data_IF_352165615166
#
_entry.id   IF_352165615166
#
_cell.length_a   1.000
_cell.length_b   1.000
_cell.length_c   1.000
_cell.angle_alpha   90.00
_cell.angle_beta   90.00
_cell.angle_gamma   90.00
#
_symmetry.space_group_name_H-M   'P 1'
#
loop_
_entity.id
_entity.type
_entity.pdbx_description
1 polymer ?
#
# COMPACT_ATOMS: atom_id res chain seq x y z
N UNK A 1 -8.74 -13.50 -16.91
CA UNK A 1 -9.00 -13.52 -15.66
C UNK A 1 -8.56 -13.06 -14.62
N UNK A 2 -9.20 -12.04 -14.27
CA UNK A 2 -8.64 -11.65 -12.65
C UNK A 2 -8.51 -12.20 -11.75
N UNK A 3 -7.25 -12.52 -11.52
CA UNK A 3 -7.00 -12.83 -9.78
C UNK A 3 -7.49 -12.13 -8.75
N UNK A 4 -8.09 -12.91 -8.03
CA UNK A 4 -8.97 -11.97 -6.66
C UNK A 4 -7.67 -11.72 -6.11
N UNK A 5 -7.41 -10.59 -5.53
CA UNK A 5 -6.06 -9.68 -4.56
C UNK A 5 -5.15 -9.24 -5.53
N UNK A 6 -5.19 -9.20 -6.54
CA UNK A 6 -4.36 -8.20 -6.84
C UNK A 6 -4.10 -6.79 -6.61
N UNK A 7 -2.81 -6.45 -6.47
CA UNK A 7 -2.24 -5.06 -5.89
C UNK A 7 -2.14 -4.18 -7.42
N UNK A 8 -3.27 -3.13 -7.29
CA UNK A 8 -3.31 -2.31 -8.07
C UNK A 8 -3.63 -0.79 -7.48
N UNK A 9 -3.43 -0.62 -6.18
CA UNK A 9 -3.19 0.51 -5.27
C UNK A 9 -2.71 -0.15 -3.57
N UNK A 10 -1.81 1.47 -3.11
CA UNK A 10 -1.88 1.16 -1.97
C UNK A 10 -3.02 0.01 -0.78
N UNK A 11 -2.19 -0.84 -0.56
CA UNK A 11 -3.42 -1.89 0.35
C UNK A 11 -3.34 -1.39 2.08
N UNK A 12 -4.77 -0.92 2.23
CA UNK A 12 -5.13 -0.14 3.39
C UNK A 12 -4.70 -1.19 4.61
N UNK A 13 -4.66 -0.20 5.83
CA UNK A 13 -4.30 -0.77 6.80
C UNK A 13 -5.46 -1.47 7.50
N UNK A 14 -6.06 -2.62 8.09
CA UNK A 14 -6.37 -3.26 9.08
C UNK A 14 -7.28 -2.47 10.03
N UNK A 15 -6.48 -1.65 10.62
CA UNK A 15 -6.58 -0.90 11.62
C UNK A 15 -6.60 0.59 11.43
N UNK A 16 -7.42 1.65 11.64
CA UNK A 16 -7.20 2.60 11.91
C UNK A 16 -5.73 3.30 12.70
N UNK A 17 -5.03 4.21 11.99
CA UNK A 17 -3.75 4.87 12.25
C UNK A 17 -3.90 6.25 12.89
N UNK A 18 -3.19 6.39 13.95
CA UNK A 18 -3.23 8.02 14.94
C UNK A 18 -1.93 8.48 14.35
N UNK A 19 -1.39 9.78 14.68
CA UNK A 19 -0.65 10.28 14.90
C UNK A 19 0.04 10.89 16.40
N UNK A 20 1.01 10.65 16.96
CA UNK A 20 1.39 10.69 18.30
C UNK A 20 2.43 11.99 18.33
N UNK A 21 2.80 12.94 18.69
CA UNK A 21 3.07 13.70 19.21
C UNK A 21 4.77 13.04 20.13
N UNK A 22 5.26 11.77 19.77
CA UNK A 22 6.42 11.24 20.20
C UNK A 22 7.26 10.92 19.57
N UNK A 23 8.64 10.95 19.77
CA UNK A 23 10.30 10.68 19.50
C UNK A 23 9.77 9.29 18.48
N UNK A 24 9.69 9.00 16.90
CA UNK A 24 9.36 8.21 16.10
C UNK A 24 10.54 7.00 16.36
N UNK A 25 10.11 5.79 17.08
CA UNK A 25 10.68 4.74 17.00
C UNK A 25 12.04 3.87 15.06
N UNK A 26 11.13 4.85 14.52
CA UNK A 26 11.75 4.16 12.83
C UNK A 26 12.81 5.33 12.47
N UNK A 27 13.38 6.60 13.08
CA UNK A 27 13.46 7.75 12.40
C UNK A 27 13.55 8.57 13.43
N UNK A 28 15.39 8.66 13.83
CA UNK A 28 15.73 9.28 15.07
C UNK A 28 15.38 11.43 14.98
N UNK A 29 14.87 11.85 13.77
CA UNK A 29 14.79 12.75 13.94
C UNK A 29 13.00 13.07 13.14
N UNK A 30 12.41 12.31 13.61
CA UNK A 30 11.04 12.62 13.66
C UNK A 30 10.38 12.54 15.14
N UNK A 31 9.95 13.70 15.18
CA UNK A 31 9.06 14.06 16.71
C UNK A 31 7.55 13.59 16.62
N UNK A 32 7.54 12.75 15.76
CA UNK A 32 5.69 11.72 16.09
C UNK A 32 5.74 10.12 15.79
N UNK A 33 5.20 9.84 15.98
CA UNK A 33 5.16 8.65 15.50
C UNK A 33 3.82 8.20 15.06
N UNK A 34 3.46 7.20 13.75
CA UNK A 34 2.38 6.86 13.18
C UNK A 34 1.81 5.65 13.97
N UNK A 35 0.81 5.53 14.50
CA UNK A 35 0.65 4.11 15.27
C UNK A 35 -0.87 3.25 14.97
N UNK A 36 -1.28 2.38 14.74
CA UNK A 36 -2.19 1.81 15.06
C UNK A 36 -3.09 2.02 15.94
N UNK A 37 -4.63 2.33 15.89
CA UNK A 37 -5.31 2.14 16.96
C UNK A 37 -5.87 0.53 17.14
N UNK A 38 -6.31 0.27 18.03
CA UNK A 38 -7.65 -0.81 18.32
C UNK A 38 -8.80 -0.79 17.61
N UNK A 39 -9.50 0.39 16.63
CA UNK A 39 -10.54 0.62 15.68
C UNK A 39 -10.17 -0.14 14.62
N UNK A 40 -11.37 -1.16 14.00
CA UNK A 40 -10.77 -1.71 12.91
C UNK A 40 -11.06 -0.76 11.59
N UNK A 41 -10.28 -0.63 10.87
CA UNK A 41 -11.12 0.41 9.74
C UNK A 41 -12.18 -0.02 8.75
N UNK A 42 -12.98 0.70 8.60
CA UNK A 42 -14.28 1.16 8.50
C UNK A 42 -14.35 -0.40 6.75
N UNK A 43 -13.46 -0.12 6.30
CA UNK A 43 -12.93 -0.52 4.81
C UNK A 43 -12.83 -2.37 4.98
N UNK A 44 -12.30 -2.56 6.09
CA UNK A 44 -12.12 -4.14 6.50
C UNK A 44 -13.74 -4.72 6.81
N UNK A 45 -14.20 -3.76 7.50
CA UNK A 45 -15.55 -4.37 8.23
C UNK A 45 -16.22 -4.40 6.85
N UNK A 46 -16.86 -3.36 6.36
CA UNK A 46 -17.10 -3.47 4.76
C UNK A 46 -17.29 -4.36 4.05
N UNK A 47 -15.74 -4.94 3.54
CA UNK A 47 -15.16 -6.05 2.94
C UNK A 47 -15.69 -7.31 3.92
N UNK A 48 -16.48 -7.58 4.57
CA UNK A 48 -16.43 -8.56 5.30
C UNK A 48 -15.01 -9.45 6.17
N UNK A 49 -14.04 -8.70 6.56
CA UNK A 49 -12.82 -9.51 6.79
C UNK A 49 -12.33 -10.78 7.24
N UNK A 50 -13.99 -10.95 8.50
CA UNK A 50 -13.85 -12.15 8.98
C UNK A 50 -14.24 -13.61 8.11
N UNK A 51 -13.99 -13.61 7.16
CA UNK A 51 -14.52 -14.46 6.13
C UNK A 51 -13.67 -14.32 4.67
N UNK A 52 -12.94 -13.54 4.98
CA UNK A 52 -11.07 -13.22 4.24
C UNK A 52 -10.19 -14.63 4.61
N UNK A 53 -9.74 -14.96 3.17
CA UNK A 53 -8.24 -15.46 3.40
C UNK A 53 -7.13 -14.81 3.39
N UNK A 54 -6.68 -15.23 4.91
CA UNK A 54 -5.26 -14.68 5.28
C UNK A 54 -4.50 -15.02 4.90
N UNK A 55 -2.86 -14.65 4.23
CA UNK A 55 -2.03 -14.73 3.69
C UNK A 55 -0.56 -13.97 4.15
N UNK A 56 0.38 -14.53 4.25
CA UNK A 56 1.37 -13.98 4.48
C UNK A 56 1.65 -12.74 3.57
N UNK A 57 2.26 -11.22 4.26
CA UNK A 57 2.50 -10.17 3.47
C UNK A 57 3.98 -10.47 3.75
N UNK A 58 4.51 -10.59 2.04
CA UNK A 58 6.01 -10.43 1.77
C UNK A 58 6.12 -8.62 0.95
N UNK A 59 7.26 -8.32 1.77
CA UNK A 59 7.35 -6.63 1.13
C UNK A 59 8.55 -7.31 0.10
N UNK A 60 7.62 -7.48 -0.93
CA UNK A 60 8.01 -7.45 -2.57
C UNK A 60 7.91 -6.31 -3.80
N UNK A 61 8.65 -5.76 -4.39
CA UNK A 61 8.39 -5.60 -5.63
C UNK A 61 7.27 -5.77 -5.88
N UNK A 62 6.12 -5.63 -6.10
CA UNK A 62 4.84 -5.79 -6.99
C UNK A 62 5.67 -5.78 -8.73
N UNK A 63 5.26 -6.74 -9.35
CA UNK A 63 5.59 -7.02 -10.65
C UNK A 63 4.80 -8.04 -11.31
N UNK A 64 4.52 -7.79 -12.44
CA UNK A 64 4.21 -8.98 -13.64
C UNK A 64 5.16 -8.81 -15.21
N UNK A 65 5.29 -10.26 -15.50
CA UNK A 65 5.93 -10.23 -16.62
C UNK A 65 4.70 -10.60 -17.85
N UNK A 66 4.99 -9.61 -19.13
CA UNK A 66 4.37 -10.13 -20.44
C UNK A 66 5.54 -9.69 -21.57
N UNK A 67 4.83 -10.26 -22.65
CA UNK A 67 5.40 -9.98 -24.37
C UNK A 67 5.31 -8.45 -23.88
N UNK A 68 6.74 -7.61 -24.86
CA UNK A 68 6.58 -6.93 -25.42
C UNK A 68 7.55 -6.53 -26.03
N UNK A 69 7.30 -5.78 -27.45
CA UNK A 69 8.35 -6.21 -28.50
C UNK A 69 8.99 -7.11 -28.94
N UNK A 70 7.97 -8.49 -28.74
CA UNK A 70 8.43 -9.72 -28.98
C UNK A 70 9.09 -10.42 -27.86
N UNK A 71 9.43 -9.92 -26.86
CA UNK A 71 10.42 -10.27 -25.75
C UNK A 71 9.57 -10.03 -24.59
N UNK A 72 9.91 -10.90 -23.66
CA UNK A 72 9.37 -10.94 -22.09
C UNK A 72 9.93 -9.61 -21.59
N UNK A 73 9.04 -8.94 -20.78
CA UNK A 73 9.43 -7.93 -20.25
C UNK A 73 9.02 -8.09 -18.68
N UNK A 74 9.78 -7.93 -17.68
CA UNK A 74 9.19 -7.74 -16.24
C UNK A 74 9.40 -5.73 -15.74
N UNK A 75 7.65 -6.09 -15.46
CA UNK A 75 6.73 -4.64 -15.27
C UNK A 75 6.76 -4.61 -14.14
N UNK A 76 7.46 -3.76 -13.22
CA UNK A 76 7.42 -3.45 -12.19
C UNK A 76 6.26 -2.21 -11.16
N UNK A 77 6.50 -2.04 -10.19
CA UNK A 77 5.27 -0.88 -9.76
C UNK A 77 6.12 -0.05 -10.39
N UNK A 78 5.84 1.20 -10.83
CA UNK A 78 6.52 2.50 -10.85
C UNK A 78 5.37 3.66 -10.30
N UNK A 79 5.26 4.32 -9.68
CA UNK A 79 4.08 5.18 -9.65
C UNK A 79 4.73 7.07 -9.92
N UNK A 80 4.30 7.27 -10.87
CA UNK A 80 4.31 8.74 -11.17
C UNK A 80 3.99 9.81 -9.52
N UNK A 81 5.08 10.49 -9.96
CA UNK A 81 5.14 10.95 -8.50
C UNK A 81 5.38 12.72 -8.91
N UNK A 82 5.03 13.60 -7.81
CA UNK A 82 4.59 15.10 -7.64
C UNK A 82 6.44 15.22 -8.15
N UNK A 83 6.66 16.73 -8.44
CA UNK A 83 8.15 16.65 -8.62
C UNK A 83 8.19 17.17 -7.43
N UNK A 84 9.51 18.24 -7.46
CA UNK A 84 10.01 18.93 -6.21
C UNK A 84 9.17 20.10 -5.58
N UNK A 85 8.97 20.84 -6.86
CA UNK A 85 8.33 22.22 -6.50
C UNK A 85 6.74 22.01 -6.05
N UNK A 86 6.28 20.92 -6.84
CA UNK A 86 4.63 20.49 -6.60
C UNK A 86 4.20 20.00 -5.27
N UNK A 87 5.88 19.28 -4.26
CA UNK A 87 5.58 18.30 -3.40
C UNK A 87 5.81 19.40 -2.76
N UNK A 88 6.45 20.52 -2.53
CA UNK A 88 6.70 21.36 -1.35
C UNK A 88 5.67 22.36 -1.46
N UNK A 89 4.83 22.79 -2.28
CA UNK A 89 3.53 23.26 -2.38
C UNK A 89 2.50 22.65 -2.17
N UNK A 90 2.02 20.95 -2.14
CA UNK A 90 1.59 19.89 -1.36
C UNK A 90 1.78 20.58 -0.16
N UNK A 91 2.94 20.25 0.22
CA UNK A 91 2.97 20.07 1.84
C UNK A 91 3.38 21.21 2.66
N UNK A 92 3.17 22.35 1.84
CA UNK A 92 3.00 23.53 2.71
C UNK A 92 1.06 24.00 2.84
N UNK A 93 0.42 23.51 1.88
CA UNK A 93 -1.42 23.62 2.02
C UNK A 93 -1.15 22.27 2.86
N UNK A 94 -0.54 21.26 3.08
CA UNK A 94 -1.02 20.16 4.56
C UNK A 94 -1.11 20.92 5.54
N UNK A 95 0.13 21.61 5.60
CA UNK A 95 0.03 22.42 6.80
C UNK A 95 -0.54 23.39 7.12
N UNK A 96 -1.25 24.26 6.47
CA UNK A 96 -1.43 25.63 6.47
C UNK A 96 -3.12 25.16 6.43
N UNK A 97 -3.24 23.95 6.05
CA UNK A 97 -4.93 23.91 6.48
C UNK A 97 -5.35 22.15 7.00
N UNK A 98 -4.17 21.80 7.39
CA UNK A 98 -4.27 20.07 7.90
C UNK A 98 -5.00 19.50 7.27
N UNK A 99 -5.29 19.01 6.22
CA UNK A 99 -5.71 18.56 5.17
C UNK A 99 -5.31 18.61 3.95
N UNK A 100 -5.53 17.26 3.17
CA UNK A 100 -5.06 17.26 1.74
C UNK A 100 -6.58 18.05 0.78
N UNK A 101 -7.57 17.68 1.57
CA UNK A 101 -9.27 17.97 0.86
C UNK A 101 -8.93 19.41 -0.04
N UNK A 102 -9.25 19.68 -1.11
CA UNK A 102 -9.60 20.69 -2.09
C UNK A 102 -8.16 21.36 -2.64
N UNK A 103 -6.81 20.20 -2.48
CA UNK A 103 -5.72 20.33 -3.37
C UNK A 103 -5.93 20.19 -5.03
N UNK A 104 -6.04 20.97 -5.55
CA UNK A 104 -5.82 20.77 -6.76
C UNK A 104 -4.53 20.62 -7.51
N UNK A 105 -4.19 19.08 -8.44
CA UNK A 105 -3.00 19.16 -8.67
C UNK A 105 -3.10 19.35 -10.31
N UNK A 106 -2.35 20.02 -11.40
CA UNK A 106 -1.71 19.95 -12.53
C UNK A 106 -1.02 18.91 -13.28
N UNK A 107 -1.38 17.88 -13.73
CA UNK A 107 -0.94 16.79 -13.97
C UNK A 107 0.14 16.82 -14.86
N UNK A 108 0.29 17.78 -15.65
CA UNK A 108 0.97 18.35 -16.61
C UNK A 108 2.36 19.10 -15.95
N UNK A 109 2.12 19.81 -15.16
CA UNK A 109 3.12 20.42 -14.49
C UNK A 109 3.89 19.65 -13.43
N UNK A 110 2.84 19.65 -12.54
CA UNK A 110 3.28 18.86 -11.22
C UNK A 110 3.82 17.64 -10.94
N UNK A 111 3.94 16.92 -12.04
CA UNK A 111 4.58 15.41 -12.19
C UNK A 111 5.41 14.89 -12.69
N UNK A 112 6.27 14.31 -12.34
CA UNK A 112 7.77 13.95 -13.13
C UNK A 112 7.11 13.21 -14.36
N UNK A 113 8.00 13.12 -15.53
CA UNK A 113 7.45 12.40 -16.96
C UNK A 113 8.07 10.55 -16.19
N UNK A 114 7.08 10.40 -17.15
CA UNK A 114 7.57 9.03 -16.91
C UNK A 114 8.07 8.09 -18.31
N UNK A 115 8.95 7.36 -18.57
CA UNK A 115 8.97 6.46 -19.90
C UNK A 115 7.14 6.29 -20.97
N UNK A 116 7.70 6.17 -22.13
CA UNK A 116 6.63 5.49 -23.12
C UNK A 116 6.11 4.57 -22.71
N UNK A 117 6.68 3.38 -22.23
CA UNK A 117 6.47 2.60 -21.56
C UNK A 117 5.30 2.43 -20.67
N UNK A 118 5.47 2.88 -20.06
CA UNK A 118 4.54 3.87 -18.34
C UNK A 118 3.01 3.12 -19.08
N UNK A 119 2.07 2.46 -18.02
CA UNK A 119 1.38 1.73 -18.45
C UNK A 119 0.25 2.57 -16.73
N UNK A 120 -0.50 3.15 -16.34
CA UNK A 120 -1.13 3.30 -14.93
C UNK A 120 -2.01 1.73 -14.66
N UNK A 121 -2.13 2.00 -13.31
CA UNK A 121 -2.84 0.75 -12.91
C UNK A 121 -3.96 0.87 -13.04
N UNK A 122 -4.62 -0.63 -13.13
CA UNK A 122 -6.39 -0.58 -13.75
C UNK A 122 -6.99 -0.08 -13.05
N UNK A 123 -6.97 0.61 -11.28
CA UNK A 123 -7.72 0.88 -10.92
C UNK A 123 -7.63 2.82 -10.50
N UNK A 124 -6.63 3.31 -11.29
CA UNK A 124 -6.57 4.25 -11.32
C UNK A 124 -7.94 5.30 -11.43
N UNK A 125 -8.04 6.40 -11.14
CA UNK A 125 -9.18 7.13 -11.64
C UNK A 125 -8.42 8.09 -13.01
N UNK A 126 -9.50 8.27 -13.72
CA UNK A 126 -9.25 9.00 -15.10
C UNK A 126 -10.22 9.90 -15.13
N UNK A 127 -9.90 11.10 -15.85
CA UNK A 127 -10.45 12.51 -16.03
C UNK A 127 -10.29 12.86 -17.10
N UNK A 128 -11.35 13.16 -17.96
CA UNK A 128 -11.35 13.20 -19.56
C UNK A 128 -9.88 12.33 -20.29
N UNK A 129 -9.97 10.58 -19.91
CA UNK A 129 -9.09 9.94 -20.40
C UNK A 129 -7.40 9.66 -19.78
N UNK A 130 -7.20 10.28 -19.03
CA UNK A 130 -5.80 10.87 -18.17
C UNK A 130 -5.69 10.28 -16.94
N UNK A 131 -4.91 9.83 -16.42
CA UNK A 131 -4.72 9.42 -14.89
C UNK A 131 -4.72 10.60 -14.11
N UNK A 132 -5.59 10.43 -13.06
CA UNK A 132 -5.45 11.63 -11.48
C UNK A 132 -4.63 11.15 -10.77
N UNK A 133 -4.12 11.82 -10.04
CA UNK A 133 -3.73 11.45 -8.76
C UNK A 133 -4.60 11.04 -7.61
N UNK A 134 -4.27 10.32 -6.43
CA UNK A 134 -4.80 9.87 -5.36
C UNK A 134 -4.58 11.08 -4.74
N UNK A 135 -5.61 11.32 -3.16
CA UNK A 135 -5.19 12.99 -2.56
C UNK A 135 -3.95 12.79 -1.92
N UNK A 136 -3.05 11.81 -2.20
CA UNK A 136 -1.61 12.05 -1.69
C UNK A 136 -0.33 12.24 -2.92
N UNK A 137 -1.20 12.84 -3.69
CA UNK A 137 -0.15 13.03 -5.46
C UNK A 137 0.79 11.77 -5.93
N UNK A 138 -0.16 10.39 -5.54
CA UNK A 138 0.54 9.12 -6.36
C UNK A 138 -0.35 8.79 -7.45
N UNK A 139 -0.12 8.64 -8.95
CA UNK A 139 -1.00 7.74 -9.82
C UNK A 139 -0.06 6.57 -9.74
N UNK A 140 -0.08 5.79 -9.17
CA UNK A 140 0.03 4.08 -9.55
C UNK A 140 0.25 3.42 -11.24
N UNK A 141 1.22 3.00 -10.80
CA UNK A 141 1.36 2.41 -12.57
C UNK A 141 2.61 1.06 -13.07
N UNK A 142 2.56 0.96 -13.86
CA UNK A 142 3.83 -0.37 -14.46
C UNK A 142 4.58 0.64 -15.19
N UNK A 143 6.06 0.24 -14.95
CA UNK A 143 7.76 0.44 -15.87
C UNK A 143 8.37 -0.83 -16.18
N UNK A 144 8.51 -0.74 -17.23
CA UNK A 144 9.84 -1.75 -17.55
C UNK A 144 11.10 -1.85 -16.86
N UNK A 145 11.41 -2.61 -15.98
CA UNK A 145 12.84 -2.87 -15.67
C UNK A 145 13.83 -4.08 -16.98
N UNK A 146 14.34 -3.66 -17.27
CA UNK A 146 15.26 -4.98 -18.33
C UNK A 146 15.90 -5.71 -17.71
N UNK A 147 16.42 -5.23 -16.52
CA UNK A 147 17.30 -6.78 -15.79
C UNK A 147 16.21 -6.17 -13.94
N UNK A 148 15.63 -7.50 -13.21
CA UNK A 148 15.79 -7.54 -12.46
C UNK A 148 16.23 -9.13 -12.05
N UNK A 149 17.06 -9.98 -10.97
CA UNK A 149 17.12 -11.29 -10.59
C UNK A 149 15.94 -10.92 -9.11
N UNK A 150 15.18 -11.02 -9.43
CA UNK A 150 14.29 -11.38 -8.08
C UNK A 150 13.54 -12.23 -8.30
N UNK A 151 13.48 -12.90 -6.66
CA UNK A 151 12.62 -14.10 -6.34
C UNK A 151 11.17 -13.27 -6.32
N UNK A 152 10.56 -14.11 -7.64
CA UNK A 152 8.96 -13.59 -7.70
C UNK A 152 8.16 -14.83 -6.82
N UNK A 153 7.82 -14.22 -5.61
CA UNK A 153 6.46 -14.96 -4.46
C UNK A 153 4.60 -14.62 -5.32
N UNK A 154 4.33 -15.27 -5.72
CA UNK A 154 2.85 -14.66 -5.75
C UNK A 154 2.28 -14.39 -4.99
N UNK A 155 1.88 -13.42 -5.39
CA UNK A 155 0.76 -12.30 -4.02
C UNK A 155 -0.27 -13.44 -3.68
N UNK A 156 -0.54 -13.77 -2.16
CA UNK A 156 -1.39 -14.75 -1.30
C UNK A 156 -1.47 -15.96 -1.68
N UNK A 157 0.05 -16.46 -2.11
CA UNK A 157 0.30 -18.05 -2.35
C UNK A 157 0.94 -18.90 -1.05
N UNK A 158 1.03 -17.74 0.14
CA UNK A 158 1.74 -18.45 1.53
C UNK A 158 0.60 -17.75 2.56
N UNK A 159 -0.46 -19.24 2.89
CA UNK A 159 -1.73 -18.82 4.06
C UNK A 159 -0.94 -19.24 4.77
N UNK A 160 -1.78 -18.27 5.69
CA UNK A 160 -2.10 -18.47 7.29
C UNK A 160 -2.87 -19.23 7.51
N UNK A 161 -2.31 -20.15 7.97
CA UNK A 161 -2.94 -21.57 8.79
C UNK A 161 -4.31 -20.98 9.89
N UNK A 162 -3.96 -20.82 10.76
CA UNK A 162 -4.60 -20.30 12.01
C UNK A 162 -4.47 -19.27 12.42
N UNK A 163 -5.24 -17.95 11.66
CA UNK A 163 -5.05 -16.48 11.85
C UNK A 163 -5.64 -16.22 13.28
N UNK A 164 -5.11 -15.74 13.86
CA UNK A 164 -5.88 -15.25 15.11
C UNK A 164 -7.46 -14.11 14.38
N UNK A 165 -8.68 -13.88 15.80
CA UNK A 165 -9.15 -12.61 14.89
C UNK A 165 -9.00 -11.42 14.65
N UNK A 166 -9.86 -10.69 13.85
CA UNK A 166 -9.43 -9.46 13.66
C UNK A 166 -9.45 -8.04 14.62
N UNK A 167 -8.58 -8.54 16.03
CA UNK A 167 -8.90 -8.23 17.06
C UNK A 167 -7.56 -7.13 17.28
N UNK A 168 -7.41 -6.25 17.86
CA UNK A 168 -5.81 -5.53 18.12
C UNK A 168 -5.02 -5.99 18.65
N UNK A 169 -5.62 -6.52 19.80
CA UNK A 169 -4.61 -7.25 21.33
C UNK A 169 -4.43 -8.75 20.50
N UNK A 170 -5.18 -9.49 20.01
CA UNK A 170 -4.97 -10.77 19.65
C UNK A 170 -3.92 -10.84 18.75
N UNK A 171 -3.63 -10.06 17.75
CA UNK A 171 -3.24 -10.06 16.58
C UNK A 171 -1.92 -9.53 17.07
N UNK A 172 -1.60 -8.22 18.24
CA UNK A 172 -0.41 -8.11 18.54
C UNK A 172 0.00 -9.40 19.35
N UNK A 173 -0.69 -9.92 20.29
CA UNK A 173 -0.13 -11.55 20.81
C UNK A 173 0.47 -12.36 19.87
N UNK A 174 -0.17 -12.46 19.00
CA UNK A 174 0.17 -13.83 17.97
C UNK A 174 1.45 -13.44 16.84
N UNK A 175 1.60 -12.08 17.04
CA UNK A 175 2.63 -11.44 15.98
C UNK A 175 3.63 -11.41 16.77
N UNK A 176 3.88 -11.63 17.89
CA UNK A 176 5.16 -11.06 19.15
C UNK A 176 5.34 -12.26 19.35
N UNK A 177 4.13 -12.89 20.30
CA UNK A 177 4.19 -14.36 20.74
C UNK A 177 4.51 -15.88 20.54
N UNK A 178 3.77 -15.88 19.12
CA UNK A 178 3.37 -17.14 18.28
C UNK A 178 4.61 -17.19 17.59
N UNK A 179 5.16 -18.78 17.52
CA UNK A 179 5.80 -18.97 16.19
C UNK A 179 5.23 -19.06 14.94
N UNK A 180 4.20 -19.06 14.72
CA UNK A 180 2.78 -18.81 13.59
C UNK A 180 3.34 -17.63 13.17
N UNK A 181 3.35 -16.66 14.23
CA UNK A 181 3.14 -15.08 14.13
C UNK A 181 4.75 -14.69 13.30
N UNK A 182 5.67 -15.57 13.30
CA UNK A 182 7.05 -14.83 12.91
C UNK A 182 6.98 -14.14 11.51
N UNK A 183 5.69 -13.55 10.65
CA UNK A 183 5.93 -13.43 10.00
C UNK A 183 5.73 -11.92 9.77
N UNK A 184 6.14 -10.90 8.30
CA UNK A 184 6.66 -9.70 8.18
C UNK A 184 4.78 -9.28 8.14
N UNK A 185 4.14 -9.79 8.30
CA UNK A 185 2.60 -9.18 8.53
C UNK A 185 1.66 -10.31 8.07
N UNK A 186 0.20 -9.80 7.67
CA UNK A 186 -1.11 -10.20 7.23
C UNK A 186 -1.32 -9.62 5.84
N UNK A 187 -2.05 -9.92 5.28
CA UNK A 187 -2.79 -9.47 3.98
C UNK A 187 -4.36 -10.50 3.89
N UNK A 188 -5.04 -9.81 4.05
CA UNK A 188 -6.35 -10.49 4.01
C UNK A 188 -6.89 -9.79 2.70
N UNK A 189 -7.35 -11.29 1.54
CA UNK A 189 -8.16 -11.15 0.64
C UNK A 189 -9.71 -11.34 0.79
N UNK A 190 -10.16 -10.20 0.51
CA UNK A 190 -11.88 -10.33 0.96
C UNK A 190 -12.83 -10.60 -0.16
N UNK A 191 -13.64 -10.90 -0.03
CA UNK A 191 -14.87 -11.80 -1.06
C UNK A 191 -14.96 -11.05 -2.78
N UNK A 192 -15.02 -9.63 -2.18
CA UNK A 192 -15.16 -8.19 -2.63
C UNK A 192 -14.18 -8.15 -3.63
N UNK A 193 -12.64 -9.27 -3.40
CA UNK A 193 -11.00 -8.27 -3.99
C UNK A 193 -11.11 -7.03 -3.30
N UNK A 194 -11.54 -6.70 -2.21
CA UNK A 194 -10.40 -5.96 -1.18
C UNK A 194 -9.59 -6.48 -0.36
N UNK A 195 -7.84 -5.49 -0.66
CA UNK A 195 -7.09 -6.44 0.29
C UNK A 195 -6.98 -5.59 1.47
N UNK A 196 -7.00 -5.84 2.54
CA UNK A 196 -6.73 -5.39 3.98
C UNK A 196 -5.21 -5.51 4.28
N UNK A 197 -4.03 -5.21 5.09
CA UNK A 197 -3.24 -5.23 5.57
C UNK A 197 -2.87 -5.23 6.93
N UNK A 198 -1.93 -5.87 7.71
CA UNK A 198 -1.04 -5.51 8.93
C UNK A 198 0.82 -5.79 8.60
N UNK A 199 1.14 -5.36 9.42
CA UNK A 199 2.31 -5.65 9.61
C UNK A 199 2.93 -5.47 10.77
N UNK A 200 4.50 -6.47 10.90
CA UNK A 200 4.93 -6.45 11.84
C UNK A 200 6.39 -5.63 12.35
N UNK A 201 6.59 -5.67 13.03
CA UNK A 201 6.28 -4.25 14.25
C UNK A 201 7.05 -2.76 14.48
N UNK A 202 6.36 -1.62 13.88
CA UNK A 202 6.47 -0.12 14.50
C UNK A 202 5.20 0.09 14.18
N UNK A 203 4.17 -0.61 13.64
CA UNK A 203 2.81 -0.01 13.57
C UNK A 203 1.80 -0.86 14.74
N UNK A 204 1.93 -2.41 15.25
CA UNK A 204 1.21 -2.96 16.50
C UNK A 204 2.36 -3.44 17.12
N UNK A 205 2.42 -2.42 18.36
CA UNK A 205 3.01 -2.44 19.64
C UNK A 205 1.87 -2.03 20.46
N UNK A 206 1.63 -2.59 21.67
CA UNK A 206 1.00 -2.20 22.62
C UNK A 206 2.07 -1.44 23.60
N UNK A 207 1.56 -0.34 23.77
CA UNK A 207 2.62 0.44 24.84
C UNK A 207 3.28 -0.27 25.70
#
# INVERSE_FOLDING_TARGET
MRRLGSVQQKIPCVFLTDVKEEQSRKRDCQAFQVVATENVNPVALDANIDCALATEKLDGTCCYVTVYKGQPYLWARLDRKPNKQAEKRFKKYQHSYKSCKGFTWNVEEDFKTVPETWIPAHRVKHHNGHPVPDDHGHIPGLGSKKQPVHCLVSHGSIRIRNPPPVDFHQLCSWLQESPEGRVEGIVWHCNDGTLVKVGQPHTLRLN
#
